data_IF_408620248631
#
_entry.id   IF_408620248631
#
_cell.length_a   1.000
_cell.length_b   1.000
_cell.length_c   1.000
_cell.angle_alpha   90.00
_cell.angle_beta   90.00
_cell.angle_gamma   90.00
#
_symmetry.space_group_name_H-M   'P 1'
#
loop_
_entity.id
_entity.type
_entity.pdbx_description
1 polymer ?
#
# COMPACT_ATOMS: atom_id res chain seq x y z
N UNK A 1 24.89 42.36 -19.43
CA UNK A 1 24.62 41.75 -20.09
C UNK A 1 23.65 40.55 -19.44
N UNK A 2 22.79 40.74 -18.98
CA UNK A 2 21.21 40.07 -19.93
C UNK A 2 21.17 39.05 -20.36
N UNK A 3 20.54 38.07 -20.48
CA UNK A 3 20.49 36.69 -20.73
C UNK A 3 20.86 36.07 -21.41
N UNK A 4 21.12 34.55 -20.80
CA UNK A 4 19.65 33.66 -21.31
C UNK A 4 19.89 32.52 -20.39
N UNK A 5 18.23 32.38 -19.36
CA UNK A 5 18.18 31.34 -18.69
C UNK A 5 17.38 30.05 -19.55
N UNK A 6 17.73 30.63 -20.92
CA UNK A 6 16.62 29.45 -21.68
C UNK A 6 17.52 27.89 -22.42
N UNK A 7 18.22 27.47 -21.85
CA UNK A 7 18.99 26.42 -22.36
C UNK A 7 18.99 24.96 -21.54
N UNK A 8 18.30 25.61 -19.53
CA UNK A 8 18.42 24.19 -19.13
C UNK A 8 16.83 23.68 -18.99
N UNK A 9 15.95 24.10 -19.95
CA UNK A 9 14.26 23.38 -20.22
C UNK A 9 14.12 22.48 -21.07
N UNK A 10 14.97 22.09 -21.85
CA UNK A 10 14.94 21.65 -23.08
C UNK A 10 15.47 20.23 -23.12
N UNK A 11 16.08 19.52 -22.09
CA UNK A 11 16.19 18.51 -21.68
C UNK A 11 14.97 17.37 -21.03
N UNK A 12 14.51 18.66 -20.09
CA UNK A 12 13.11 18.02 -19.48
C UNK A 12 12.16 17.43 -20.31
N UNK A 13 11.68 17.92 -21.77
CA UNK A 13 10.80 17.94 -22.16
C UNK A 13 10.58 16.38 -23.27
N UNK A 14 11.89 15.92 -23.74
CA UNK A 14 11.92 14.88 -24.75
C UNK A 14 12.08 13.45 -24.48
N UNK A 15 11.62 13.43 -22.92
CA UNK A 15 11.21 11.70 -22.49
C UNK A 15 10.15 11.35 -21.94
N UNK A 16 9.22 12.44 -22.35
CA UNK A 16 7.40 12.24 -22.15
C UNK A 16 7.02 11.22 -23.22
N UNK A 17 7.19 10.11 -23.88
CA UNK A 17 6.30 9.37 -24.76
C UNK A 17 6.92 7.91 -24.86
N UNK A 18 6.55 7.57 -23.38
CA UNK A 18 6.42 6.09 -23.19
C UNK A 18 5.06 6.19 -22.45
N UNK A 19 4.01 6.65 -23.16
CA UNK A 19 2.47 6.20 -22.72
C UNK A 19 2.69 5.06 -21.86
N UNK A 20 2.97 5.12 -20.68
CA UNK A 20 3.26 3.28 -19.86
C UNK A 20 1.47 3.78 -19.14
N UNK A 21 0.64 2.92 -19.74
CA UNK A 21 -0.73 2.88 -18.62
C UNK A 21 0.21 2.06 -17.52
N UNK A 22 0.49 2.64 -16.23
CA UNK A 22 1.11 2.20 -14.94
C UNK A 22 -0.30 2.05 -14.59
N UNK A 23 -0.60 0.83 -14.50
CA UNK A 23 -2.27 0.44 -13.78
C UNK A 23 -1.69 0.05 -12.91
N UNK A 24 -2.64 1.04 -11.86
CA UNK A 24 -2.71 0.79 -10.02
C UNK A 24 -2.05 -0.40 -9.96
N UNK A 25 -1.20 -0.64 -9.20
CA UNK A 25 -1.12 -2.32 -8.93
C UNK A 25 -1.86 -2.62 -7.52
N UNK A 26 -2.29 -1.96 -6.72
CA UNK A 26 -3.67 -1.82 -6.31
C UNK A 26 -4.84 -1.95 -6.58
N UNK A 27 -5.17 -1.82 -7.97
CA UNK A 27 -6.39 -1.96 -8.62
C UNK A 27 -6.98 -3.04 -8.63
N UNK A 28 -5.99 -4.12 -9.36
CA UNK A 28 -6.02 -5.31 -9.59
C UNK A 28 -6.60 -6.67 -9.03
N UNK A 29 -6.40 -6.41 -7.71
CA UNK A 29 -7.23 -7.35 -6.57
C UNK A 29 -7.54 -6.52 -5.51
N UNK A 30 -8.98 -6.36 -5.86
CA UNK A 30 -9.66 -5.71 -5.06
C UNK A 30 -9.98 -6.07 -3.50
N UNK A 31 -8.63 -5.31 -2.67
CA UNK A 31 -8.80 -5.21 -1.55
C UNK A 31 -9.87 -4.55 -0.72
N UNK A 32 -10.53 -5.08 -0.36
CA UNK A 32 -11.71 -4.07 0.25
C UNK A 32 -10.46 -2.98 1.06
N UNK A 33 -11.07 -1.73 1.16
CA UNK A 33 -10.92 -0.60 2.14
C UNK A 33 -11.75 -1.48 3.20
N UNK A 34 -10.23 -0.93 4.61
CA UNK A 34 -11.43 -1.14 5.80
C UNK A 34 -12.48 0.13 6.47
N UNK A 35 -13.97 -0.28 6.91
CA UNK A 35 -14.60 0.59 6.84
C UNK A 35 -14.23 1.39 8.07
N UNK A 36 -14.75 2.67 7.92
CA UNK A 36 -14.38 3.81 9.04
C UNK A 36 -12.95 4.30 9.33
N UNK A 37 -12.24 3.58 8.27
CA UNK A 37 -10.53 3.84 8.41
C UNK A 37 -10.46 5.41 7.82
N UNK A 38 -9.42 5.97 8.29
CA UNK A 38 -9.23 7.91 8.09
C UNK A 38 -7.68 7.37 7.73
N UNK A 39 -7.53 8.09 6.73
CA UNK A 39 -6.19 7.81 5.26
C UNK A 39 -5.05 8.68 6.07
N UNK A 40 -3.84 8.58 6.28
CA UNK A 40 -2.99 9.17 6.76
C UNK A 40 -1.40 9.27 5.60
N UNK A 41 -1.28 8.49 4.72
CA UNK A 41 -0.36 8.55 3.61
C UNK A 41 -0.72 7.62 2.61
N UNK A 42 -0.29 8.04 1.68
CA UNK A 42 -0.35 6.96 0.45
C UNK A 42 0.86 7.69 -0.64
N UNK A 43 1.63 6.40 -1.07
CA UNK A 43 2.99 6.91 -1.89
C UNK A 43 2.81 5.60 -2.69
N UNK A 44 3.31 6.36 -4.21
CA UNK A 44 3.41 5.37 -5.69
C UNK A 44 5.10 5.31 -5.81
N UNK A 45 5.64 4.26 -5.92
CA UNK A 45 7.23 4.18 -6.18
C UNK A 45 7.24 3.95 -7.58
N UNK A 46 7.15 4.48 -8.83
CA UNK A 46 7.51 4.40 -9.91
C UNK A 46 6.51 3.59 -10.79
N UNK A 47 5.73 3.02 -10.40
CA UNK A 47 4.77 2.08 -10.88
C UNK A 47 5.08 0.60 -10.72
N UNK A 48 6.26 0.60 -9.40
CA UNK A 48 6.78 -0.68 -9.16
C UNK A 48 5.63 -1.34 -7.78
N UNK A 49 6.01 -0.38 -7.03
CA UNK A 49 5.35 -0.21 -5.96
C UNK A 49 4.30 0.55 -5.36
N UNK A 50 2.55 0.66 -5.20
CA UNK A 50 1.92 1.51 -4.45
C UNK A 50 1.83 1.29 -2.74
N UNK A 51 2.05 2.01 -1.58
CA UNK A 51 1.69 1.78 -0.37
C UNK A 51 0.56 3.08 -0.03
N UNK A 52 -0.49 2.47 0.48
CA UNK A 52 -1.30 3.12 1.23
C UNK A 52 -1.62 2.69 2.84
N UNK A 53 -1.41 3.58 3.63
CA UNK A 53 -1.42 3.44 5.17
C UNK A 53 -2.87 4.71 5.58
N UNK A 54 -3.63 3.55 6.46
CA UNK A 54 -4.84 4.09 7.14
C UNK A 54 -4.82 3.51 9.06
N UNK A 55 -5.61 4.70 9.37
CA UNK A 55 -5.87 4.26 10.51
C UNK A 55 -7.42 3.97 11.26
N UNK A 56 -7.66 3.40 11.58
CA UNK A 56 -8.89 2.95 12.60
C UNK A 56 -8.89 3.19 14.31
N UNK A 57 -9.73 3.55 14.95
CA UNK A 57 -9.74 3.29 16.48
C UNK A 57 -10.49 1.85 16.73
N UNK A 58 -10.82 1.35 15.72
CA UNK A 58 -11.16 -0.20 16.17
C UNK A 58 -10.13 -1.23 16.26
N UNK A 59 -10.42 -2.52 17.29
CA UNK A 59 -9.60 -3.12 18.16
C UNK A 59 -8.57 -4.14 16.79
N UNK A 60 -7.37 -4.42 16.80
CA UNK A 60 -6.41 -5.14 16.22
C UNK A 60 -7.73 -6.42 15.70
N UNK A 61 -8.19 -7.07 16.79
CA UNK A 61 -8.57 -8.52 16.72
C UNK A 61 -9.54 -7.88 15.38
N UNK A 62 -10.48 -7.24 15.58
CA UNK A 62 -11.33 -6.64 14.68
C UNK A 62 -11.21 -6.76 13.26
N UNK A 63 -10.43 -5.69 13.32
CA UNK A 63 -9.38 -5.57 11.84
C UNK A 63 -8.98 -6.33 11.05
N UNK A 64 -8.16 -7.51 11.96
CA UNK A 64 -7.76 -8.77 11.36
C UNK A 64 -8.42 -9.69 11.02
N UNK A 65 -9.86 -10.02 11.88
CA UNK A 65 -10.86 -10.53 11.31
C UNK A 65 -11.50 -10.39 9.82
N UNK A 66 -12.01 -9.21 9.90
CA UNK A 66 -12.27 -8.34 8.66
C UNK A 66 -11.39 -9.27 7.49
N UNK A 67 -10.06 -8.87 7.53
CA UNK A 67 -9.39 -9.34 6.48
C UNK A 67 -9.08 -10.38 6.06
N UNK A 68 -9.43 -11.78 7.38
CA UNK A 68 -9.43 -12.37 7.29
C UNK A 68 -10.34 -13.36 6.57
N UNK A 69 -11.11 -12.88 6.71
CA UNK A 69 -12.50 -13.41 6.12
C UNK A 69 -12.83 -12.44 4.78
N UNK A 70 -12.56 -11.86 4.33
CA UNK A 70 -12.85 -11.08 3.04
C UNK A 70 -11.41 -11.70 2.21
N UNK A 71 -10.26 -12.16 2.71
CA UNK A 71 -9.34 -12.42 1.26
C UNK A 71 -9.35 -13.95 1.68
N UNK A 72 -10.19 -14.82 2.20
CA UNK A 72 -9.95 -15.93 2.94
C UNK A 72 -10.33 -16.80 1.29
N UNK A 73 -10.95 -16.32 0.01
CA UNK A 73 -10.98 -16.53 -0.81
C UNK A 73 -10.07 -17.07 -1.73
N UNK A 74 -8.70 -16.18 -1.61
CA UNK A 74 -7.36 -15.94 -2.41
C UNK A 74 -6.11 -16.49 -1.81
N UNK A 75 -6.66 -17.85 -0.72
CA UNK A 75 -5.30 -18.68 -0.22
C UNK A 75 -4.60 -17.72 0.63
N UNK A 76 -4.92 -16.78 0.75
CA UNK A 76 -3.09 -15.78 1.50
C UNK A 76 -2.43 -16.33 2.80
N UNK A 77 -1.71 -15.68 2.28
CA UNK A 77 -0.61 -16.38 3.92
C UNK A 77 -0.44 -15.18 4.66
N UNK A 78 -0.41 -15.80 5.87
CA UNK A 78 -0.53 -14.69 7.26
C UNK A 78 0.36 -15.14 7.93
N UNK A 79 1.60 -14.20 8.07
CA UNK A 79 2.21 -13.82 9.07
C UNK A 79 2.40 -13.34 9.89
N UNK A 80 2.93 -13.38 11.49
CA UNK A 80 2.39 -12.73 12.63
C UNK A 80 3.67 -12.28 13.64
N UNK A 81 4.13 -11.41 13.83
CA UNK A 81 5.22 -10.77 14.78
C UNK A 81 5.05 -9.69 15.83
N UNK A 82 5.55 -10.29 17.12
CA UNK A 82 5.36 -9.53 18.27
C UNK A 82 7.05 -9.08 18.39
N UNK A 83 6.92 -7.60 18.15
CA UNK A 83 7.84 -6.83 18.12
C UNK A 83 7.82 -5.78 19.38
N UNK A 84 9.23 -4.89 19.97
CA UNK A 84 9.37 -4.52 21.18
C UNK A 84 8.17 -3.84 21.74
N UNK A 85 7.33 -2.98 20.84
CA UNK A 85 6.50 -1.96 20.97
C UNK A 85 5.14 -2.24 20.04
N UNK A 86 4.94 -3.19 19.85
CA UNK A 86 3.63 -3.51 18.66
C UNK A 86 3.77 -5.02 18.35
N UNK A 87 2.84 -5.05 17.78
CA UNK A 87 1.97 -6.45 17.56
C UNK A 87 2.18 -5.87 15.83
N UNK A 88 2.20 -6.99 14.76
CA UNK A 88 1.32 -6.81 13.74
C UNK A 88 1.29 -8.10 12.79
N UNK A 89 0.34 -7.95 11.87
CA UNK A 89 0.16 -9.11 11.16
C UNK A 89 0.28 -8.78 9.61
N UNK A 90 0.49 -9.86 9.11
CA UNK A 90 0.83 -9.54 7.47
C UNK A 90 -0.31 -10.43 6.90
N UNK A 91 -1.11 -9.96 6.03
CA UNK A 91 -1.81 -11.37 4.58
C UNK A 91 -1.56 -10.72 3.76
N UNK A 92 -0.79 -11.25 2.82
CA UNK A 92 -0.47 -11.73 1.62
C UNK A 92 -1.13 -12.07 0.64
N UNK A 93 -1.39 -11.85 -0.51
CA UNK A 93 -2.38 -12.42 -1.79
C UNK A 93 -1.39 -12.21 -2.65
N UNK A 94 -0.90 -13.36 -3.49
CA UNK A 94 -0.10 -13.69 -4.87
C UNK A 94 -1.57 -13.34 -5.63
N UNK A 95 -1.09 -12.14 -6.79
CA UNK A 95 -2.37 -12.18 -7.86
C UNK A 95 -1.60 -13.59 -8.92
N UNK A 96 -2.13 -13.79 -9.65
CA UNK A 96 -2.06 -14.05 -11.22
C UNK A 96 -0.93 -13.97 -11.73
N UNK A 97 -0.74 -12.41 -12.28
CA UNK A 97 0.08 -11.32 -12.68
C UNK A 97 1.43 -11.64 -11.94
N UNK A 98 1.33 -12.50 -10.74
CA UNK A 98 2.59 -12.22 -10.00
C UNK A 98 2.76 -11.09 -8.83
N UNK A 99 1.88 -10.13 -8.93
CA UNK A 99 1.79 -9.41 -8.26
C UNK A 99 1.49 -9.92 -6.59
N UNK A 100 2.55 -9.16 -5.51
CA UNK A 100 2.07 -9.46 -4.44
C UNK A 100 1.51 -8.15 -3.73
N UNK A 101 0.15 -8.56 -3.09
CA UNK A 101 -0.68 -7.63 -2.52
C UNK A 101 -0.60 -7.90 -0.72
N UNK A 102 -0.39 -6.91 0.05
CA UNK A 102 -0.11 -6.69 1.77
C UNK A 102 -1.09 -6.02 2.30
N UNK A 103 -1.56 -6.95 2.82
CA UNK A 103 -2.45 -5.91 4.39
C UNK A 103 -1.61 -6.47 4.93
N UNK A 104 -1.28 -5.24 6.06
CA UNK A 104 -0.36 -5.25 7.43
C UNK A 104 -0.97 -4.31 7.62
N UNK A 105 -1.56 -5.36 9.44
CA UNK A 105 -2.47 -4.44 10.78
C UNK A 105 -1.40 -4.58 11.31
N UNK A 106 -1.37 -3.33 12.15
CA UNK A 106 -0.12 -2.80 13.07
C UNK A 106 -0.90 -2.16 14.59
N UNK A 107 -0.62 -2.71 15.39
CA UNK A 107 -0.83 -2.32 16.67
C UNK A 107 0.20 -1.75 17.94
N UNK A 108 0.10 -0.62 17.90
CA UNK A 108 0.82 -0.30 18.80
C UNK A 108 1.03 0.31 20.41
N UNK A 109 1.93 -0.57 21.11
CA UNK A 109 1.32 -0.44 22.67
C UNK A 109 1.42 1.39 22.90
N UNK A 110 0.22 1.36 23.60
CA UNK A 110 0.00 2.99 24.09
C UNK A 110 -0.38 3.57 23.25
N UNK A 111 -0.66 3.34 21.68
CA UNK A 111 -1.94 4.29 21.15
C UNK A 111 -2.99 3.51 20.53
N UNK A 112 -3.70 4.58 21.16
CA UNK A 112 -5.66 3.47 21.18
C UNK A 112 -5.90 4.08 19.43
N UNK A 113 -4.86 3.20 18.69
CA UNK A 113 -4.98 3.29 17.14
C UNK A 113 -4.58 2.13 16.29
N UNK A 114 -4.94 1.61 15.73
CA UNK A 114 -4.48 -0.05 14.57
C UNK A 114 -4.06 1.02 13.37
N UNK A 115 -2.69 0.65 12.79
CA UNK A 115 -2.83 1.09 11.47
C UNK A 115 -2.50 0.18 10.72
N UNK A 116 -3.36 0.26 9.30
CA UNK A 116 -3.26 -0.73 8.26
C UNK A 116 -2.34 -0.22 7.19
N UNK A 117 -1.58 -1.25 6.31
CA UNK A 117 -0.88 -0.89 5.62
C UNK A 117 -1.41 -1.90 4.37
N UNK A 118 -1.88 -1.02 3.13
CA UNK A 118 -1.87 -1.74 1.96
C UNK A 118 -0.56 -1.76 1.06
N UNK A 119 -0.05 -2.71 0.38
CA UNK A 119 1.06 -2.48 -0.33
C UNK A 119 0.48 -3.37 -1.52
N UNK A 120 0.64 -2.71 -2.60
CA UNK A 120 0.64 -3.73 -3.84
C UNK A 120 2.43 -3.84 -4.61
N UNK A 121 2.71 -4.69 -4.51
CA UNK A 121 4.14 -4.67 -5.38
C UNK A 121 3.87 -5.45 -6.94
N UNK A 122 4.69 -5.17 -8.08
CA UNK A 122 4.53 -5.43 -9.30
C UNK A 122 5.96 -6.91 -9.54
N UNK A 123 6.13 -7.91 -8.93
CA UNK A 123 7.35 -8.71 -9.52
C UNK A 123 7.70 -8.35 -11.08
#
# INVERSE_FOLDING_TARGET
MKLSIMNFAVILCTLFMIANCSKDVLEEVSIPDYPGAVEDASYAMGGVAQVKRVFTSDSYEEVLSFYREQLAQYDPEIESYDLEDSRQTSINVVSEEKRVISVVVQEFEGEDKVAIVYMGVSL
#
